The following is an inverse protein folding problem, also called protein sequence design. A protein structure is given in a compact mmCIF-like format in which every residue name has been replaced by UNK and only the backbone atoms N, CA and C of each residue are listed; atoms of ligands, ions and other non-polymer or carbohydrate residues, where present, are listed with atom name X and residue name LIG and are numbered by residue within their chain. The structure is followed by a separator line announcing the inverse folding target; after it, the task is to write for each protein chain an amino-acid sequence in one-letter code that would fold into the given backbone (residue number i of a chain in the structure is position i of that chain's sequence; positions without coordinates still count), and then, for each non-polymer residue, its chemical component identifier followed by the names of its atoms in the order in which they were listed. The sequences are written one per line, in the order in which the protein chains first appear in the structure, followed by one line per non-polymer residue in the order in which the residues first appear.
data_IF_169731864745
#
_entry.id   IF_169731864745
#
_cell.length_a   1.000
_cell.length_b   1.000
_cell.length_c   1.000
_cell.angle_alpha   90.00
_cell.angle_beta   90.00
_cell.angle_gamma   90.00
#
_symmetry.space_group_name_H-M   'P 1'
#
loop_
_entity.id
_entity.type
_entity.pdbx_description
1 polymer ?
#
# COMPACT_ATOMS: atom_id res chain seq x y z
N UNK A 1 21.89 13.32 2.10
CA UNK A 1 21.72 12.28 1.77
C UNK A 1 21.75 11.06 2.71
N UNK A 2 22.87 10.79 3.47
CA UNK A 2 23.00 9.62 4.49
C UNK A 2 21.97 9.75 5.23
N UNK A 3 21.51 10.59 6.11
CA UNK A 3 20.21 10.39 6.75
C UNK A 3 18.80 9.91 6.26
N UNK A 4 18.46 10.02 4.77
CA UNK A 4 17.53 9.70 4.36
C UNK A 4 17.55 8.21 4.36
N UNK A 5 18.69 7.89 3.80
CA UNK A 5 18.84 6.11 3.78
C UNK A 5 18.97 5.78 4.66
N UNK A 6 19.50 6.33 5.75
CA UNK A 6 19.62 5.41 7.14
C UNK A 6 18.30 5.16 7.46
N UNK A 7 17.19 6.04 7.44
CA UNK A 7 16.19 6.56 8.04
C UNK A 7 15.34 5.11 6.92
N UNK A 8 15.25 4.83 5.91
CA UNK A 8 14.79 4.11 4.65
C UNK A 8 15.16 2.74 5.57
N UNK A 9 16.67 2.54 5.68
CA UNK A 9 17.26 1.10 6.00
C UNK A 9 17.01 0.19 7.53
N UNK A 10 16.82 1.46 7.93
CA UNK A 10 16.17 1.52 9.73
C UNK A 10 14.82 0.72 9.52
N UNK A 11 14.24 1.14 8.54
CA UNK A 11 12.67 1.41 8.75
C UNK A 11 12.15 -0.08 8.26
N UNK A 12 11.31 -1.55 9.25
CA UNK A 12 11.15 -2.69 9.02
C UNK A 12 10.05 -2.85 8.24
N UNK A 13 8.98 -1.89 8.34
CA UNK A 13 7.36 -2.03 7.71
C UNK A 13 7.45 -0.45 7.13
N UNK A 14 6.65 -0.51 5.99
CA UNK A 14 5.91 0.98 5.82
C UNK A 14 5.00 1.78 7.00
N UNK A 15 4.54 1.32 7.73
CA UNK A 15 4.29 1.95 9.27
C UNK A 15 5.22 2.33 10.00
N UNK A 16 6.19 2.07 10.13
CA UNK A 16 7.66 1.83 10.69
C UNK A 16 8.38 3.41 10.34
N UNK A 17 8.14 3.59 8.74
CA UNK A 17 8.88 4.23 7.77
C UNK A 17 8.10 5.73 7.85
N UNK A 18 6.58 5.47 7.69
CA UNK A 18 6.14 7.28 7.75
C UNK A 18 6.16 7.32 8.81
N UNK A 19 6.26 6.71 10.12
CA UNK A 19 6.16 7.15 11.41
C UNK A 19 7.91 7.91 12.12
N UNK A 20 9.02 7.10 11.15
CA UNK A 20 10.20 7.68 11.16
C UNK A 20 10.47 9.19 10.31
N UNK A 21 9.09 9.44 9.21
CA UNK A 21 9.28 10.24 8.64
C UNK A 21 8.97 11.35 9.10
N UNK A 22 7.51 11.07 9.98
CA UNK A 22 7.02 12.57 10.64
C UNK A 22 8.15 12.60 11.90
N UNK A 23 8.34 12.09 12.58
CA UNK A 23 9.14 12.52 13.79
C UNK A 23 10.78 12.58 13.42
N UNK A 24 11.12 12.46 12.34
CA UNK A 24 12.43 12.98 12.01
C UNK A 24 12.97 14.62 11.60
N UNK A 25 13.79 15.08 12.27
CA UNK A 25 14.29 16.41 12.07
C UNK A 25 14.36 17.10 10.35
N UNK A 26 14.80 16.04 9.60
CA UNK A 26 14.57 16.23 7.86
C UNK A 26 13.93 16.81 7.82
N UNK A 27 12.64 16.38 8.11
CA UNK A 27 11.28 17.02 7.74
C UNK A 27 10.54 18.32 8.41
N UNK A 28 11.83 18.47 9.06
CA UNK A 28 11.21 20.05 10.04
C UNK A 28 10.25 20.17 11.18
N UNK A 29 10.45 20.96 11.69
CA UNK A 29 9.33 21.20 12.60
C UNK A 29 7.97 21.23 12.24
N UNK A 30 6.71 21.12 12.94
CA UNK A 30 5.60 21.22 12.28
C UNK A 30 5.17 19.87 11.57
N UNK A 31 5.63 18.73 11.47
CA UNK A 31 4.78 17.84 10.98
C UNK A 31 3.73 17.19 11.72
N UNK A 32 2.88 17.26 10.91
CA UNK A 32 1.42 16.65 11.81
C UNK A 32 0.84 15.34 11.46
N UNK A 33 1.52 15.02 10.45
CA UNK A 33 1.07 12.88 9.51
C UNK A 33 2.22 12.91 8.36
N UNK A 34 1.98 12.25 8.32
CA UNK A 34 2.82 10.94 7.27
C UNK A 34 1.76 9.77 6.64
N UNK A 35 1.78 10.17 5.32
CA UNK A 35 0.96 8.65 4.44
C UNK A 35 1.64 8.11 3.45
N UNK A 36 1.77 6.72 3.25
CA UNK A 36 2.30 6.54 2.23
C UNK A 36 1.18 5.60 1.52
N UNK A 37 0.90 6.18 -0.29
CA UNK A 37 0.40 5.41 -0.83
C UNK A 37 0.64 4.65 -2.02
N UNK A 38 0.13 3.97 -1.84
CA UNK A 38 1.38 2.99 -3.52
C UNK A 38 0.11 2.46 -4.49
N UNK A 39 0.56 2.87 -5.60
CA UNK A 39 0.05 3.02 -7.23
C UNK A 39 -0.58 1.24 -7.59
N UNK A 40 -1.87 0.91 -7.63
CA UNK A 40 -2.35 -0.56 -8.02
C UNK A 40 -2.27 -0.48 -9.46
N UNK A 41 -2.94 -1.73 -10.12
CA UNK A 41 -2.82 -2.31 -11.15
C UNK A 41 -3.58 -1.26 -12.08
N UNK A 42 -4.69 -1.13 -11.39
CA UNK A 42 -6.23 -0.82 -11.83
C UNK A 42 -5.76 0.97 -11.87
N UNK A 43 -4.79 1.31 -11.58
CA UNK A 43 -4.55 2.60 -11.18
C UNK A 43 -5.20 3.82 -10.22
N UNK A 44 -5.83 2.84 -9.22
CA UNK A 44 -6.07 3.26 -8.14
C UNK A 44 -5.21 3.27 -7.08
N UNK A 45 -5.17 4.30 -6.48
CA UNK A 45 -4.42 4.62 -5.09
C UNK A 45 -4.95 4.34 -3.75
N UNK A 46 -3.98 3.80 -2.94
CA UNK A 46 -4.73 2.85 -1.42
C UNK A 46 -3.57 3.24 -1.15
N UNK A 47 -3.66 3.68 0.71
CA UNK A 47 -3.01 3.76 2.03
C UNK A 47 -2.52 2.88 2.08
N UNK A 48 -1.18 2.58 2.18
CA UNK A 48 -0.18 1.24 2.62
C UNK A 48 -0.34 1.94 4.30
N UNK A 49 0.23 2.92 4.98
CA UNK A 49 0.64 3.43 5.99
C UNK A 49 0.16 4.74 6.42
N UNK A 50 -0.18 5.03 7.51
CA UNK A 50 -0.21 6.38 8.10
C UNK A 50 0.58 6.42 9.11
N UNK A 51 0.54 7.81 9.57
CA UNK A 51 1.35 8.10 11.28
C UNK A 51 0.62 9.55 11.55
N UNK A 52 0.12 9.48 12.59
CA UNK A 52 -0.33 10.72 13.40
C UNK A 52 -1.58 11.63 12.06
N UNK A 53 -1.54 12.71 12.02
CA UNK A 53 -3.04 13.02 11.12
C UNK A 53 -2.76 12.50 9.83
N UNK A 54 -3.87 12.57 9.13
CA UNK A 54 -4.64 11.86 7.86
C UNK A 54 -4.86 13.31 6.80
N UNK A 55 -4.94 13.13 5.84
CA UNK A 55 -5.47 13.80 4.87
C UNK A 55 -7.37 13.67 4.96
N UNK A 56 -8.04 14.64 4.69
CA UNK A 56 -9.35 13.68 4.20
C UNK A 56 -9.27 13.05 2.91
N UNK A 57 -8.80 13.80 1.73
CA UNK A 57 -8.61 12.60 0.47
C UNK A 57 -8.21 11.35 1.15
N UNK A 58 -7.68 11.03 2.23
CA UNK A 58 -7.02 9.76 2.40
C UNK A 58 -8.11 8.90 2.36
N UNK A 59 -9.10 8.83 3.01
CA UNK A 59 -10.74 8.50 3.10
C UNK A 59 -11.21 7.98 1.60
N UNK A 60 -10.88 8.66 0.53
CA UNK A 60 -11.48 8.67 -0.92
C UNK A 60 -10.80 7.25 -1.50
N UNK A 61 -11.60 6.94 -2.77
CA UNK A 61 -10.73 6.28 -3.46
C UNK A 61 -10.30 6.86 -4.44
N UNK A 62 -8.95 6.79 -4.23
CA UNK A 62 -8.10 7.86 -5.21
C UNK A 62 -7.53 7.30 -6.97
N UNK A 63 -7.56 7.88 -7.60
CA UNK A 63 -6.90 7.20 -9.06
C UNK A 63 -5.39 8.43 -9.66
N UNK A 64 -4.66 7.74 -9.92
CA UNK A 64 -3.89 8.41 -10.31
C UNK A 64 -4.22 9.80 -11.82
N UNK A 65 -5.84 9.52 -12.26
CA UNK A 65 -6.08 10.39 -12.85
C UNK A 65 -7.02 11.44 -11.95
N UNK A 66 -7.05 11.64 -10.99
CA UNK A 66 -7.82 12.69 -9.97
C UNK A 66 -6.84 13.71 -10.16
N UNK A 67 -7.43 14.96 -9.96
CA UNK A 67 -7.02 16.47 -9.85
C UNK A 67 -6.80 16.54 -8.83
N UNK A 68 -5.50 16.22 -8.18
CA UNK A 68 -5.19 16.37 -6.71
C UNK A 68 -3.50 16.16 -7.11
N UNK A 69 -2.91 16.73 -5.90
CA UNK A 69 -1.38 16.97 -6.09
C UNK A 69 -0.91 15.14 -5.82
N UNK A 70 -1.55 14.46 -5.06
CA UNK A 70 -1.13 13.35 -4.70
C UNK A 70 -1.01 11.73 -6.09
N UNK A 71 -2.22 12.45 -6.90
CA UNK A 71 -2.70 11.94 -8.18
C UNK A 71 -1.40 12.74 -8.75
N UNK A 72 -1.78 13.61 -9.04
CA UNK A 72 -0.18 14.56 -9.71
C UNK A 72 1.16 14.02 -9.94
N UNK A 73 1.41 13.57 -8.49
CA UNK A 73 2.75 12.98 -8.11
C UNK A 73 2.98 11.37 -8.49
N UNK A 74 1.30 10.85 -7.99
CA UNK A 74 1.58 9.32 -8.63
C UNK A 74 2.02 9.42 -10.12
N UNK A 75 1.46 10.12 -10.61
CA UNK A 75 1.31 9.95 -12.23
C UNK A 75 2.41 10.80 -12.93
N UNK A 76 3.34 11.64 -12.32
CA UNK A 76 4.58 12.45 -13.19
C UNK A 76 5.88 11.84 -12.86
N UNK A 77 5.65 11.33 -11.48
CA UNK A 77 6.72 11.05 -10.83
C UNK A 77 7.54 12.51 -10.23
N UNK A 78 6.99 13.22 -10.49
CA UNK A 78 7.46 14.69 -9.64
C UNK A 78 7.27 15.02 -8.21
N UNK A 79 7.85 15.73 -7.50
CA UNK A 79 7.50 16.25 -5.94
C UNK A 79 6.27 17.58 -6.60
N UNK A 80 4.94 17.16 -5.96
CA UNK A 80 4.24 18.10 -5.80
C UNK A 80 4.13 18.67 -4.25
N UNK A 81 2.60 19.50 -3.97
CA UNK A 81 2.08 20.14 -2.68
C UNK A 81 0.83 21.09 -2.95
N UNK A 82 0.34 20.47 -1.72
CA UNK A 82 -1.27 21.04 -2.02
C UNK A 82 -1.75 21.80 -0.71
N UNK A 83 -2.55 22.39 -0.09
CA UNK A 83 -3.43 22.08 0.84
C UNK A 83 -4.90 21.95 1.24
N UNK A 84 -5.32 22.14 2.48
CA UNK A 84 -6.29 21.44 2.66
C UNK A 84 -7.10 22.04 3.89
N UNK A 85 -8.14 22.24 4.32
CA UNK A 85 -8.87 22.31 5.50
C UNK A 85 -8.78 21.35 6.37
N UNK A 86 -8.40 21.55 8.07
CA UNK A 86 -8.55 20.99 8.96
C UNK A 86 -9.80 20.91 9.19
N UNK A 87 -10.70 19.44 9.51
CA UNK A 87 -12.12 19.40 9.21
C UNK A 87 -12.50 19.76 11.15
N UNK A 88 -11.74 19.81 12.00
CA UNK A 88 -12.04 19.69 13.56
C UNK A 88 -11.40 21.76 13.48
N UNK A 89 -10.67 22.06 13.23
CA UNK A 89 -10.23 23.71 13.25
C UNK A 89 -10.57 24.65 12.43
N UNK A 90 -10.96 24.16 11.44
CA UNK A 90 -10.99 25.24 10.21
C UNK A 90 -9.36 25.46 9.70
N UNK A 91 -8.43 25.26 10.57
CA UNK A 91 -6.91 25.46 9.75
C UNK A 91 -6.78 24.85 8.84
N UNK A 92 -6.06 25.74 8.02
CA UNK A 92 -4.91 25.47 6.89
C UNK A 92 -4.19 24.59 7.10
N UNK A 93 -3.80 23.58 6.25
CA UNK A 93 -3.07 22.40 6.53
C UNK A 93 -2.45 22.19 5.21
N UNK A 94 -1.02 21.96 4.85
CA UNK A 94 0.04 22.13 3.92
C UNK A 94 0.44 20.74 3.79
N UNK A 95 0.51 20.38 2.93
CA UNK A 95 0.89 18.73 2.70
C UNK A 95 2.11 18.70 1.19
N UNK A 96 2.92 17.64 1.37
CA UNK A 96 4.27 17.99 0.10
C UNK A 96 4.11 16.52 -0.09
N UNK A 97 3.89 16.45 -1.69
CA UNK A 97 4.30 14.54 -2.14
C UNK A 97 5.03 14.40 -2.67
N UNK A 98 6.02 13.48 -1.98
CA UNK A 98 7.50 12.70 -3.02
C UNK A 98 6.78 11.29 -3.58
N UNK A 99 7.27 11.31 -4.62
CA UNK A 99 7.12 9.98 -5.42
C UNK A 99 7.85 8.85 -4.52
N UNK A 100 7.70 7.31 -4.86
CA UNK A 100 8.33 6.52 -4.69
C UNK A 100 8.26 5.95 -5.61
N UNK A 101 9.82 5.91 -7.09
CA UNK A 101 10.20 5.28 -7.90
C UNK A 101 10.95 4.09 -8.07
N UNK A 102 10.51 3.02 -8.94
CA UNK A 102 11.61 2.38 -9.11
C UNK A 102 12.63 2.49 -10.50
N UNK A 103 13.13 2.02 -11.39
CA UNK A 103 14.28 2.31 -12.32
C UNK A 103 13.52 2.46 -13.24
N UNK A 104 12.40 2.33 -13.79
CA UNK A 104 11.30 2.78 -14.84
C UNK A 104 9.75 3.22 -14.75
N UNK A 105 9.24 3.09 -13.64
CA UNK A 105 8.15 3.73 -13.17
C UNK A 105 7.98 4.13 -11.57
N UNK A 106 6.63 5.22 -11.12
CA UNK A 106 6.41 5.36 -9.85
C UNK A 106 5.59 4.37 -9.23
N UNK A 107 6.03 3.50 -8.32
CA UNK A 107 4.84 3.00 -7.50
C UNK A 107 4.44 3.74 -6.14
N UNK A 108 4.61 4.69 -5.54
CA UNK A 108 3.28 5.32 -4.88
C UNK A 108 3.94 6.97 -4.59
N UNK A 109 3.38 6.99 -3.51
CA UNK A 109 3.55 8.46 -2.83
C UNK A 109 3.85 8.66 -1.73
N UNK A 110 4.54 9.56 -1.24
CA UNK A 110 4.99 9.85 0.22
C UNK A 110 4.34 11.18 0.57
N UNK A 111 3.85 11.25 1.39
CA UNK A 111 2.72 12.54 1.78
C UNK A 111 3.08 12.91 2.97
N UNK A 112 3.73 14.17 3.38
CA UNK A 112 4.36 15.15 4.53
C UNK A 112 2.73 16.37 4.87
N UNK A 113 2.13 16.11 5.69
CA UNK A 113 1.36 16.88 6.62
C UNK A 113 1.79 17.94 7.55
N UNK A 114 1.90 18.85 7.22
CA UNK A 114 2.38 20.29 7.93
C UNK A 114 1.28 21.07 8.60
N UNK A 115 1.62 21.58 9.55
CA UNK A 115 0.67 22.97 10.11
C UNK A 115 1.31 24.02 9.38
N UNK A 116 2.49 24.65 8.73
CA UNK A 116 2.88 25.30 8.19
C UNK A 116 3.42 25.35 6.82
N UNK A 117 3.30 26.21 5.69
CA UNK A 117 3.91 26.27 4.70
C UNK A 117 5.11 26.41 3.96
N UNK A 118 6.23 26.10 4.87
CA UNK A 118 7.53 25.85 4.98
C UNK A 118 7.79 24.52 4.40
N UNK A 119 7.73 24.45 3.11
CA UNK A 119 8.23 23.32 2.16
C UNK A 119 9.92 22.74 2.85
N UNK A 120 9.49 21.09 2.81
CA UNK A 120 11.15 21.15 2.72
C UNK A 120 12.31 21.31 1.59
N UNK A 121 13.07 22.49 2.11
CA UNK A 121 13.56 22.18 0.81
C UNK A 121 14.96 20.75 0.57
N UNK A 122 14.24 19.67 0.51
CA UNK A 122 14.89 18.64 -0.41
C UNK A 122 15.57 19.15 -1.76
N UNK A 123 17.08 19.46 -1.79
CA UNK A 123 17.36 19.33 -3.08
C UNK A 123 17.12 18.13 -4.31
N UNK A 124 17.18 18.68 -5.78
CA UNK A 124 16.39 17.50 -6.43
C UNK A 124 17.09 16.02 -6.64
N UNK A 125 18.61 16.46 -6.21
CA UNK A 125 19.16 15.13 -6.65
C UNK A 125 18.82 14.75 -5.02
N UNK A 126 18.97 14.56 -3.78
CA UNK A 126 18.41 14.20 -2.64
C UNK A 126 16.65 13.69 -3.08
N UNK A 127 15.94 14.89 -3.33
CA UNK A 127 14.56 13.74 -3.82
C UNK A 127 14.25 12.56 -4.83
N UNK A 128 15.41 12.75 -5.79
CA UNK A 128 15.40 11.58 -6.55
C UNK A 128 16.16 10.34 -6.27
N UNK A 129 16.92 10.52 -4.97
CA UNK A 129 17.73 9.23 -4.62
C UNK A 129 17.04 8.78 -3.56
N UNK A 130 15.56 9.89 -2.64
CA UNK A 130 15.07 9.45 -1.88
C UNK A 130 14.11 8.67 -2.66
N UNK A 131 13.39 8.87 -3.55
CA UNK A 131 12.55 8.33 -4.67
C UNK A 131 12.63 6.84 -4.97
N UNK A 132 13.84 6.48 -5.27
CA UNK A 132 14.60 5.73 -6.37
C UNK A 132 14.97 4.35 -4.67
N UNK A 133 15.48 4.93 -3.89
CA UNK A 133 15.72 3.96 -2.82
C UNK A 133 14.46 3.55 -1.98
N UNK A 134 13.44 4.70 -2.03
CA UNK A 134 12.29 4.30 -1.47
C UNK A 134 11.28 3.32 -2.44
N UNK A 135 11.54 3.42 -3.58
CA UNK A 135 10.97 2.56 -4.41
C UNK A 135 11.70 0.93 -4.34
N UNK A 136 12.95 1.05 -4.62
CA UNK A 136 13.66 -0.15 -4.31
C UNK A 136 13.08 -1.40 -2.91
N UNK A 137 13.43 0.01 -1.89
CA UNK A 137 12.89 -0.36 -0.55
C UNK A 137 11.38 -1.00 -0.81
N UNK A 138 10.51 -0.25 -1.15
CA UNK A 138 9.13 -0.90 -1.04
C UNK A 138 8.94 -2.05 -2.10
N UNK A 139 9.73 -2.12 -3.03
CA UNK A 139 9.97 -3.73 -3.61
C UNK A 139 10.48 -4.73 -2.76
N UNK A 140 11.88 -4.65 -1.83
CA UNK A 140 12.29 -5.34 -0.90
C UNK A 140 11.22 -5.94 -0.04
N UNK A 141 10.65 -5.09 1.04
CA UNK A 141 9.50 -4.89 2.10
C UNK A 141 8.42 -5.93 1.17
N UNK A 142 7.65 -5.44 0.16
CA UNK A 142 7.00 -5.91 -0.32
C UNK A 142 7.77 -7.75 -0.89
N UNK A 143 8.73 -8.07 -1.33
CA UNK A 143 8.83 -9.64 -1.52
C UNK A 143 9.01 -9.74 0.30
N UNK A 144 9.72 -9.50 0.65
CA UNK A 144 9.27 -10.06 1.96
C UNK A 144 8.22 -10.29 3.04
N UNK A 145 7.26 -9.15 2.75
CA UNK A 145 5.91 -8.96 3.28
C UNK A 145 5.00 -9.37 2.52
N UNK A 146 4.56 -10.90 1.98
CA UNK A 146 3.52 -10.98 1.02
C UNK A 146 2.49 -10.45 0.80
N UNK A 147 2.43 -9.29 1.67
CA UNK A 147 1.03 -8.51 2.22
C UNK A 147 1.05 -7.08 1.65
N UNK A 148 1.83 -7.15 0.79
CA UNK A 148 2.50 -5.92 -0.18
C UNK A 148 1.37 -6.28 -1.65
N UNK A 149 0.55 -5.46 -2.10
CA UNK A 149 -0.42 -5.74 -3.34
C UNK A 149 1.12 -6.04 -4.16
N UNK A 150 1.78 -6.74 -4.71
CA UNK A 150 2.70 -7.21 -6.05
C UNK A 150 1.63 -5.82 -7.39
N UNK A 151 3.11 -4.91 -7.03
CA UNK A 151 3.02 -4.06 -8.13
C UNK A 151 3.75 -4.84 -9.63
N UNK A 152 3.61 -5.87 -9.59
CA UNK A 152 4.28 -6.45 -11.34
C UNK A 152 3.18 -6.65 -11.82
N UNK A 153 3.36 -6.26 -13.29
CA UNK A 153 2.23 -6.04 -14.45
C UNK A 153 2.41 -7.25 -15.26
N UNK A 154 3.70 -7.98 -14.80
CA UNK A 154 3.70 -9.25 -15.63
C UNK A 154 4.21 -10.49 -14.81
N UNK A 155 3.07 -11.57 -14.84
CA UNK A 155 2.85 -12.67 -14.28
C UNK A 155 2.33 -12.71 -12.75
N UNK A 156 0.63 -12.47 -12.88
CA UNK A 156 0.11 -13.25 -12.02
C UNK A 156 0.17 -14.45 -12.19
N UNK A 157 1.45 -15.18 -10.76
CA UNK A 157 1.56 -16.85 -10.52
C UNK A 157 -0.01 -17.34 -10.76
N UNK A 158 -0.62 -17.70 -11.86
CA UNK A 158 -1.75 -18.83 -11.76
C UNK A 158 -2.04 -19.28 -10.04
N UNK A 159 -0.86 -20.15 -10.00
CA UNK A 159 -0.75 -20.71 -8.36
C UNK A 159 -1.07 -19.56 -7.18
N UNK A 160 -1.79 -20.56 -6.40
CA UNK A 160 -2.28 -19.66 -5.06
C UNK A 160 -1.39 -19.54 -4.15
N UNK A 161 -1.29 -18.66 -3.16
CA UNK A 161 -0.05 -18.93 -2.21
C UNK A 161 -0.67 -19.83 -1.13
N UNK A 162 0.03 -20.52 -0.50
CA UNK A 162 -0.14 -21.25 0.81
C UNK A 162 -1.54 -20.59 1.96
N UNK A 163 -1.55 -19.44 1.85
CA UNK A 163 -2.57 -18.49 2.48
C UNK A 163 -3.84 -18.39 2.32
N UNK A 164 -3.59 -18.60 0.55
CA UNK A 164 -4.85 -18.65 -0.51
C UNK A 164 -5.35 -20.02 -0.72
N UNK A 165 -4.70 -20.81 -0.33
CA UNK A 165 -4.79 -22.60 -0.38
C UNK A 165 -6.02 -22.73 0.34
N UNK A 166 -5.22 -22.00 2.16
CA UNK A 166 -5.83 -22.30 3.31
C UNK A 166 -7.35 -21.77 3.29
N UNK A 167 -7.08 -20.76 2.88
CA UNK A 167 -8.69 -20.05 2.89
C UNK A 167 -9.45 -20.74 1.82
N UNK A 168 -8.98 -21.47 0.80
CA UNK A 168 -9.88 -21.94 -0.56
C UNK A 168 -10.31 -23.23 -0.09
N UNK A 169 -9.58 -24.06 1.16
CA UNK A 169 -10.03 -25.32 1.86
C UNK A 169 -11.28 -24.95 2.84
N UNK A 170 -10.82 -23.81 3.67
CA UNK A 170 -11.84 -23.64 4.81
C UNK A 170 -13.12 -23.32 4.26
N UNK A 171 -13.20 -22.39 2.91
CA UNK A 171 -14.51 -22.30 1.75
C UNK A 171 -15.08 -23.53 1.48
N UNK A 172 -14.28 -24.28 0.91
CA UNK A 172 -14.38 -25.51 0.58
C UNK A 172 -15.40 -26.52 1.79
N UNK A 173 -15.04 -26.49 3.08
CA UNK A 173 -15.32 -27.24 4.23
C UNK A 173 -16.54 -26.50 4.58
N UNK A 174 -16.98 -25.15 4.00
CA UNK A 174 -18.21 -24.41 4.56
C UNK A 174 -18.09 -23.24 5.21
N UNK A 175 -17.01 -23.45 5.64
CA UNK A 175 -16.55 -22.01 6.77
C UNK A 175 -17.11 -20.81 6.44
N UNK A 176 -17.38 -19.71 7.45
CA UNK A 176 -18.37 -18.62 6.62
C UNK A 176 -17.13 -17.21 7.14
N UNK A 177 -16.82 -16.49 6.36
CA UNK A 177 -15.66 -15.17 6.53
C UNK A 177 -15.45 -14.99 7.63
N UNK A 178 -15.86 -15.01 8.85
CA UNK A 178 -16.05 -14.70 10.20
C UNK A 178 -15.45 -16.37 10.41
N UNK A 179 -15.88 -17.42 10.52
CA UNK A 179 -14.91 -18.20 10.92
C UNK A 179 -13.48 -18.70 10.54
N UNK A 180 -13.29 -18.19 9.06
CA UNK A 180 -12.31 -18.28 8.40
C UNK A 180 -10.98 -16.92 9.20
N UNK A 181 -11.85 -15.90 9.38
CA UNK A 181 -11.19 -14.66 9.99
C UNK A 181 -10.63 -15.36 11.54
N UNK A 182 -11.48 -15.60 12.18
CA UNK A 182 -11.31 -16.20 13.44
C UNK A 182 -9.92 -17.24 13.45
N UNK A 183 -9.97 -18.53 12.67
CA UNK A 183 -9.08 -19.22 12.43
C UNK A 183 -7.90 -19.00 12.26
N UNK A 184 -7.75 -18.11 11.44
CA UNK A 184 -6.61 -17.39 10.75
C UNK A 184 -6.29 -16.34 11.52
N UNK A 185 -6.50 -15.73 12.35
CA UNK A 185 -6.46 -14.27 13.33
C UNK A 185 -6.11 -12.95 12.57
N UNK A 186 -7.44 -12.97 11.12
CA UNK A 186 -7.93 -11.87 10.34
C UNK A 186 -8.63 -11.21 10.86
N UNK A 187 -8.70 -10.52 10.27
CA UNK A 187 -10.25 -9.45 9.95
C UNK A 187 -10.88 -9.93 8.68
N UNK A 188 -12.55 -9.80 8.75
CA UNK A 188 -13.21 -10.60 8.26
C UNK A 188 -13.16 -9.63 6.93
N UNK A 189 -12.62 -8.47 6.88
CA UNK A 189 -12.25 -7.59 5.25
C UNK A 189 -11.24 -8.29 4.49
N UNK A 190 -10.02 -8.55 5.69
CA UNK A 190 -8.63 -9.31 4.78
C UNK A 190 -9.46 -10.60 4.46
N UNK A 191 -10.03 -11.59 4.85
CA UNK A 191 -10.75 -12.96 4.29
C UNK A 191 -11.16 -12.62 2.88
N UNK A 192 -12.65 -10.86 2.88
CA UNK A 192 -12.86 -10.92 1.54
C UNK A 192 -12.16 -10.26 0.08
N UNK A 193 -11.14 -9.88 0.79
CA UNK A 193 -9.89 -9.62 0.08
C UNK A 193 -9.43 -10.74 -0.74
N UNK A 194 -8.84 -11.32 -0.18
CA UNK A 194 -8.14 -12.81 -0.35
C UNK A 194 -9.01 -13.74 -1.47
N UNK A 195 -10.52 -14.31 -0.78
CA UNK A 195 -11.58 -14.38 -1.30
C UNK A 195 -11.76 -14.25 -2.85
N UNK A 196 -11.76 -12.92 -3.26
CA UNK A 196 -12.13 -11.92 -4.59
C UNK A 196 -10.51 -12.71 -5.24
N UNK A 197 -9.52 -12.11 -4.48
CA UNK A 197 -8.15 -12.65 -5.68
C UNK A 197 -8.42 -14.19 -5.39
N UNK A 198 -8.57 -15.12 -4.97
CA UNK A 198 -8.84 -16.55 -5.13
C UNK A 198 -9.53 -16.80 -6.21
N UNK A 199 -10.85 -16.31 -6.33
CA UNK A 199 -11.43 -16.33 -7.12
C UNK A 199 -11.04 -15.30 -8.78
N UNK A 200 -10.67 -14.61 -9.11
CA UNK A 200 -9.56 -14.14 -10.04
C UNK A 200 -8.54 -15.11 -10.66
N UNK A 201 -7.90 -15.53 -9.51
CA UNK A 201 -7.14 -16.78 -9.94
C UNK A 201 -7.19 -17.55 -10.56
N UNK A 202 -8.47 -18.06 -10.01
CA UNK A 202 -9.26 -19.93 -10.34
C UNK A 202 -10.14 -19.72 -11.42
N UNK A 203 -10.45 -17.71 -11.77
CA UNK A 203 -11.06 -17.53 -13.15
C UNK A 203 -12.49 -18.09 -12.50
N UNK A 204 -13.21 -18.02 -11.55
CA UNK A 204 -14.53 -18.34 -11.19
C UNK A 204 -15.35 -17.13 -10.76
N UNK A 205 -16.36 -17.22 -10.90
CA UNK A 205 -17.59 -15.99 -10.35
C UNK A 205 -18.07 -16.08 -8.99
N UNK A 206 -17.88 -17.09 -8.55
CA UNK A 206 -18.39 -17.22 -6.97
C UNK A 206 -17.90 -18.59 -6.39
N UNK A 207 -18.87 -18.79 -5.03
CA UNK A 207 -18.02 -19.77 -3.98
C UNK A 207 -17.96 -20.82 -4.61
N UNK A 208 -19.22 -21.19 -4.87
CA UNK A 208 -19.68 -22.79 -5.41
C UNK A 208 -18.58 -23.66 -6.40
N UNK A 209 -18.69 -22.32 -7.61
CA UNK A 209 -17.27 -22.47 -8.79
C UNK A 209 -16.19 -22.65 -8.45
N UNK A 210 -15.81 -21.78 -6.91
CA UNK A 210 -14.52 -22.05 -6.63
C UNK A 210 -14.10 -23.01 -5.93
N UNK A 211 -15.15 -23.85 -5.00
CA UNK A 211 -15.00 -25.30 -4.72
C UNK A 211 -14.95 -26.26 -5.65
N UNK A 212 -15.70 -26.19 -6.49
CA UNK A 212 -15.53 -27.40 -7.61
C UNK A 212 -14.15 -27.27 -8.22
N UNK A 213 -13.72 -26.20 -8.60
CA UNK A 213 -12.75 -26.05 -9.18
C UNK A 213 -11.41 -26.60 -8.39
N UNK A 214 -11.48 -26.34 -7.08
CA UNK A 214 -10.37 -26.50 -6.48
C UNK A 214 -10.11 -27.91 -5.91
N UNK A 215 -11.66 -28.55 -6.26
CA UNK A 215 -11.84 -30.20 -5.77
C UNK A 215 -10.77 -30.73 -7.18
N UNK A 216 -11.20 -30.44 -8.87
CA UNK A 216 -11.10 -30.77 -9.59
C UNK A 216 -9.65 -30.36 -9.66
N UNK A 217 -8.85 -29.77 -9.34
CA UNK A 217 -7.50 -29.35 -9.84
C UNK A 217 -6.25 -29.93 -8.36
N UNK A 218 -7.64 -30.86 -7.70
CA UNK A 218 -6.62 -31.59 -6.53
C UNK A 218 -5.75 -31.08 -5.39
N UNK A 219 -6.44 -29.75 -5.56
CA UNK A 219 -5.82 -28.71 -4.72
C UNK A 219 -6.04 -29.03 -2.76
N UNK A 220 -7.10 -29.55 -3.06
CA UNK A 220 -8.00 -30.01 -1.70
C UNK A 220 -7.38 -31.23 -1.05
N UNK A 221 -6.73 -32.08 -1.76
CA UNK A 221 -6.15 -34.31 -1.57
C UNK A 221 -4.90 -33.54 -1.41
N UNK A 222 -4.10 -32.86 -1.41
CA UNK A 222 -2.69 -32.37 -1.77
C UNK A 222 -2.19 -32.69 -0.05
N UNK A 223 -3.07 -32.60 1.15
CA UNK A 223 -2.41 -32.53 2.66
C UNK A 223 -2.66 -33.77 3.25
N UNK A 224 -3.62 -34.82 2.90
CA UNK A 224 -4.13 -36.09 3.50
C UNK A 224 -3.05 -37.18 4.08
N UNK A 225 -1.42 -36.50 3.73
CA UNK A 225 -0.14 -37.35 3.71
C UNK A 225 0.21 -36.66 4.73
#
# INVERSE_FOLDING_TARGET
MHELTLLLLGSKSPASYVRSCATHTLFGKHVLGSEMFIINADASLTTLAAFGRSLPLSEQKLSIWDQNPISETARTGKSTSGTALNEETGAEIYYYCYPFSSLAHTLGVLVMIKSSPYAITLEEQDQRTMSMFSGLWLEGVGAANQNLPATNPSHESTELSNRQEDILRMIADGSTNAQIADALILSESTIRQETVKIYRKLAVPNRAEATKKATLLGLLDKMAS
#
